data_IF_855375222000
#
_entry.id   IF_855375222000
#
_cell.length_a   1.000
_cell.length_b   1.000
_cell.length_c   1.000
_cell.angle_alpha   90.00
_cell.angle_beta   90.00
_cell.angle_gamma   90.00
#
_symmetry.space_group_name_H-M   'P 1'
#
loop_
_entity.id
_entity.type
_entity.pdbx_description
1 polymer ?
#
# COMPACT_ATOMS: atom_id res chain seq x y z
N UNK A 1 6.89 -0.41 -14.00
CA UNK A 1 5.97 0.98 -13.60
C UNK A 1 7.08 0.60 -12.05
N UNK A 2 7.10 2.11 -11.24
CA UNK A 2 8.38 2.10 -10.21
C UNK A 2 7.05 2.28 -9.43
N UNK A 3 7.15 2.09 -8.06
CA UNK A 3 6.10 1.95 -7.17
C UNK A 3 5.73 3.81 -6.94
N UNK A 4 6.44 4.59 -7.07
CA UNK A 4 5.99 6.13 -7.22
C UNK A 4 5.23 6.35 -7.88
N UNK A 5 5.30 6.14 -9.28
CA UNK A 5 4.38 6.42 -10.55
C UNK A 5 2.57 5.42 -9.93
N UNK A 6 3.00 4.42 -9.70
CA UNK A 6 1.90 3.86 -9.26
C UNK A 6 0.64 4.49 -8.22
N UNK A 7 1.85 5.08 -7.03
CA UNK A 7 1.04 5.74 -6.12
C UNK A 7 0.61 7.09 -6.67
N UNK A 8 1.88 7.51 -7.27
CA UNK A 8 1.03 8.73 -7.53
C UNK A 8 -0.52 8.99 -8.67
N UNK A 9 -0.79 7.44 -9.24
CA UNK A 9 -1.78 7.28 -9.95
C UNK A 9 -2.70 6.96 -9.04
N UNK A 10 -2.62 6.65 -7.96
CA UNK A 10 -3.27 5.90 -7.05
C UNK A 10 -4.16 7.71 -6.11
N UNK A 11 -2.93 8.23 -6.17
CA UNK A 11 -3.57 9.72 -5.28
C UNK A 11 -4.47 10.31 -6.64
N UNK A 12 -4.32 10.37 -7.70
CA UNK A 12 -4.94 11.09 -8.47
C UNK A 12 -6.23 10.71 -8.87
N UNK A 13 -6.41 9.64 -8.31
CA UNK A 13 -7.88 8.60 -8.79
C UNK A 13 -8.43 8.37 -7.34
N UNK A 14 -8.32 9.23 -6.34
CA UNK A 14 -8.63 8.69 -4.46
C UNK A 14 -9.12 7.70 -4.32
N UNK A 15 -7.90 6.76 -4.52
CA UNK A 15 -7.80 5.44 -3.74
C UNK A 15 -7.25 5.57 -2.37
N UNK A 16 -7.81 4.84 -1.82
CA UNK A 16 -7.68 4.32 -0.45
C UNK A 16 -6.61 3.58 0.18
N UNK A 17 -6.49 2.39 -0.25
CA UNK A 17 -5.54 1.05 -0.13
C UNK A 17 -5.65 0.57 -1.76
N UNK A 18 -4.46 -0.32 -2.26
CA UNK A 18 -3.98 -0.81 -3.14
C UNK A 18 -3.46 -2.22 -2.79
N UNK A 19 -3.45 -2.98 -3.85
CA UNK A 19 -3.47 -4.14 -3.36
C UNK A 19 -2.99 -4.76 -4.66
N UNK A 20 -1.20 -5.25 -4.15
CA UNK A 20 -0.82 -5.81 -5.50
C UNK A 20 -0.50 -7.52 -5.08
N UNK A 21 -0.26 -7.82 -6.27
CA UNK A 21 0.05 -9.60 -6.31
C UNK A 21 0.33 -9.96 -7.03
N UNK A 22 1.51 -10.86 -7.06
CA UNK A 22 2.68 -11.53 -7.81
C UNK A 22 0.89 -12.29 -9.06
N UNK A 23 -0.15 -12.89 -8.44
CA UNK A 23 -0.55 -14.05 -8.95
C UNK A 23 -1.90 -13.63 -9.43
N UNK A 24 -2.49 -12.18 -9.58
CA UNK A 24 -3.39 -11.73 -9.98
C UNK A 24 -3.30 -10.22 -10.33
N UNK A 25 -4.02 -9.96 -11.12
CA UNK A 25 -4.15 -8.30 -11.60
C UNK A 25 -3.97 -7.55 -10.68
N UNK A 26 -3.15 -5.81 -10.64
CA UNK A 26 -3.50 -5.09 -9.14
C UNK A 26 -4.61 -4.61 -9.04
N UNK A 27 -4.93 -4.35 -7.85
CA UNK A 27 -6.44 -3.95 -7.48
C UNK A 27 -6.28 -2.61 -6.83
N UNK A 28 -6.94 -1.44 -6.60
CA UNK A 28 -7.07 -0.50 -5.60
C UNK A 28 -8.66 -0.56 -5.21
N UNK A 29 -8.27 0.11 -4.40
CA UNK A 29 -9.83 -0.02 -3.23
C UNK A 29 -10.01 2.28 -3.39
N UNK A 30 -11.04 2.44 -4.24
CA UNK A 30 -12.31 4.07 -4.58
C UNK A 30 -12.76 3.83 -3.88
N UNK A 31 -13.09 5.14 -2.93
CA UNK A 31 -14.92 4.70 -2.10
C UNK A 31 -15.42 4.09 -1.72
N UNK A 32 -14.58 2.80 -0.88
CA UNK A 32 -14.65 1.88 0.01
C UNK A 32 -15.10 0.82 -1.14
N UNK A 33 -14.91 0.41 -2.77
CA UNK A 33 -15.13 -0.41 -3.43
C UNK A 33 -13.74 -1.08 -4.16
N UNK A 34 -13.85 -2.13 -4.13
CA UNK A 34 -12.24 -2.99 -4.74
C UNK A 34 -12.67 -2.60 -6.42
N UNK A 35 -11.99 -2.08 -7.05
CA UNK A 35 -11.33 -2.48 -8.53
C UNK A 35 -10.33 -2.75 -9.07
N UNK A 36 -10.56 -3.30 -10.38
CA UNK A 36 -9.19 -3.71 -11.25
C UNK A 36 -8.13 -2.23 -11.19
N UNK A 37 -6.98 -1.95 -11.10
CA UNK A 37 -6.29 -0.90 -11.19
C UNK A 37 -5.42 -0.94 -12.63
N UNK A 38 -5.79 0.17 -13.50
CA UNK A 38 -5.40 -0.07 -14.73
C UNK A 38 -3.67 0.09 -15.19
N UNK A 39 -3.09 -0.80 -14.26
CA UNK A 39 -1.64 -0.59 -14.94
C UNK A 39 -1.24 -2.46 -14.62
N UNK A 40 -0.18 -2.58 -14.72
CA UNK A 40 0.77 -4.17 -14.90
C UNK A 40 0.88 -3.91 -13.51
N UNK A 41 1.11 -5.45 -12.36
CA UNK A 41 1.75 -5.67 -11.13
C UNK A 41 3.12 -5.16 -11.22
N UNK A 42 3.87 -4.27 -10.34
CA UNK A 42 5.31 -4.20 -10.57
C UNK A 42 5.82 -5.17 -9.57
N UNK A 43 7.31 -5.75 -10.13
CA UNK A 43 7.71 -6.53 -9.13
C UNK A 43 8.22 -6.29 -7.62
N UNK A 44 7.12 -7.18 -6.98
CA UNK A 44 6.92 -6.83 -5.70
C UNK A 44 8.38 -7.18 -4.62
N UNK A 45 9.14 -8.20 -5.03
CA UNK A 45 10.74 -8.59 -4.60
C UNK A 45 11.75 -6.97 -4.65
N UNK A 46 11.24 -6.92 -6.10
CA UNK A 46 12.22 -4.92 -6.24
C UNK A 46 11.96 -4.35 -5.40
N UNK A 47 10.83 -4.32 -5.05
CA UNK A 47 10.13 -2.88 -3.66
C UNK A 47 10.78 -3.40 -2.57
N UNK A 48 10.37 -4.31 -2.52
CA UNK A 48 10.76 -5.00 -0.78
C UNK A 48 12.23 -5.31 -0.62
N UNK A 49 12.66 -5.13 -1.73
CA UNK A 49 14.57 -5.37 -1.01
C UNK A 49 15.40 -3.78 -1.64
N UNK A 50 14.50 -2.64 -2.00
CA UNK A 50 14.69 -1.42 -2.57
C UNK A 50 14.15 -0.80 -1.18
N UNK A 51 13.04 -0.87 -0.17
CA UNK A 51 12.60 -0.37 0.83
C UNK A 51 12.31 -0.60 1.94
N UNK A 52 12.76 -2.01 2.14
CA UNK A 52 13.15 -2.41 3.69
C UNK A 52 14.20 -2.46 3.97
N UNK A 53 14.39 -1.72 5.45
CA UNK A 53 15.53 -1.45 6.23
C UNK A 53 16.37 -3.21 6.13
N UNK A 54 17.54 -3.38 7.09
CA UNK A 54 18.11 -4.38 7.06
C UNK A 54 17.19 -5.31 7.99
N UNK A 55 16.56 -4.34 9.68
CA UNK A 55 15.81 -5.70 10.20
C UNK A 55 14.63 -6.14 9.37
N UNK A 56 13.87 -5.24 8.99
CA UNK A 56 13.00 -5.36 8.37
C UNK A 56 12.46 -6.96 7.34
N UNK A 57 14.14 -6.53 6.88
CA UNK A 57 14.49 -7.69 5.43
C UNK A 57 14.75 -8.84 5.91
N UNK A 58 15.56 -8.94 7.52
CA UNK A 58 15.46 -9.67 8.30
C UNK A 58 14.12 -10.47 8.89
N UNK A 59 13.64 -9.54 9.16
CA UNK A 59 12.00 -10.21 9.38
C UNK A 59 11.00 -10.71 8.62
N UNK A 60 11.50 -10.21 6.92
CA UNK A 60 10.65 -10.54 6.03
C UNK A 60 11.00 -12.13 5.64
N UNK A 61 12.45 -12.57 5.38
CA UNK A 61 13.04 -13.64 5.57
C UNK A 61 13.06 -14.56 6.37
N UNK A 62 12.93 -14.63 7.57
CA UNK A 62 11.99 -15.02 8.99
C UNK A 62 10.66 -15.89 8.34
N UNK A 63 9.64 -14.68 8.51
CA UNK A 63 8.43 -14.87 8.67
C UNK A 63 7.79 -14.70 7.60
N UNK A 64 8.34 -14.58 6.15
CA UNK A 64 7.00 -14.05 5.12
C UNK A 64 6.47 -13.21 5.46
N UNK A 65 6.85 -12.28 6.12
CA UNK A 65 5.84 -11.15 6.41
C UNK A 65 6.27 -9.96 6.71
N UNK A 66 5.84 -8.67 6.41
CA UNK A 66 6.31 -7.32 7.00
C UNK A 66 5.53 -6.15 7.24
N UNK A 67 5.11 -5.81 7.99
CA UNK A 67 4.50 -4.04 7.97
C UNK A 67 5.40 -2.87 8.50
N UNK A 68 5.59 -1.90 7.05
CA UNK A 68 6.20 -0.85 7.30
C UNK A 68 5.70 0.44 6.60
N UNK A 69 6.42 1.09 7.03
CA UNK A 69 5.92 2.72 6.69
C UNK A 69 6.87 3.37 5.76
N UNK A 70 5.81 4.06 4.09
CA UNK A 70 6.59 4.45 3.57
C UNK A 70 6.43 5.90 3.02
N UNK A 71 7.70 6.93 2.97
CA UNK A 71 7.59 8.44 2.81
C UNK A 71 7.70 8.40 1.51
N UNK A 72 7.08 8.97 0.43
CA UNK A 72 7.75 9.02 -1.01
C UNK A 72 7.97 10.41 -1.06
N UNK A 73 9.13 11.01 -1.95
CA UNK A 73 9.54 12.26 -1.55
C UNK A 73 7.96 13.44 -2.60
N UNK A 74 8.08 14.28 -1.73
CA UNK A 74 6.76 14.98 -2.52
C UNK A 74 5.16 14.17 -2.43
N UNK A 75 5.47 12.66 -2.15
CA UNK A 75 4.15 12.37 -1.93
C UNK A 75 3.57 11.82 -0.41
N UNK A 76 1.89 10.99 -0.39
CA UNK A 76 1.72 10.82 0.64
C UNK A 76 2.41 10.01 0.97
N UNK A 77 2.20 9.56 2.82
CA UNK A 77 2.70 8.62 3.91
C UNK A 77 1.73 7.57 3.16
N UNK A 78 2.27 5.95 2.90
CA UNK A 78 1.86 4.74 3.21
C UNK A 78 2.04 4.07 4.05
N UNK A 79 1.07 3.13 4.41
CA UNK A 79 1.62 1.86 5.50
C UNK A 79 1.23 0.62 4.51
N UNK A 80 2.82 0.11 4.61
CA UNK A 80 2.83 -1.05 3.11
C UNK A 80 2.98 -2.36 4.22
N UNK A 81 2.27 -3.61 3.94
CA UNK A 81 1.96 -4.86 4.49
C UNK A 81 2.31 -5.54 3.37
N UNK A 82 3.79 -6.19 3.61
CA UNK A 82 4.10 -7.30 2.22
C UNK A 82 4.01 -8.75 3.00
N UNK A 83 3.08 -9.89 2.22
CA UNK A 83 3.03 -10.91 3.24
C UNK A 83 3.36 -12.24 1.87
N UNK A 84 3.61 -13.28 1.90
CA UNK A 84 3.92 -13.93 1.09
C UNK A 84 2.75 -15.13 1.31
N UNK A 85 2.31 -15.78 0.03
CA UNK A 85 1.05 -17.19 0.29
C UNK A 85 1.26 -18.18 -0.79
N UNK A 86 0.58 -18.78 -0.56
CA UNK A 86 0.81 -19.80 -1.49
C UNK A 86 0.70 -20.22 -3.13
N UNK A 87 0.26 -18.81 -3.40
CA UNK A 87 0.77 -18.27 -4.94
C UNK A 87 1.77 -17.34 -5.43
N UNK A 88 2.48 -16.84 -4.52
CA UNK A 88 3.53 -15.42 -4.57
C UNK A 88 3.43 -14.63 -3.31
N UNK A 89 3.78 -13.47 -3.93
CA UNK A 89 3.96 -12.52 -3.05
C UNK A 89 2.64 -11.47 -3.19
N UNK A 90 2.29 -11.07 -1.94
CA UNK A 90 1.33 -9.81 -2.11
C UNK A 90 1.95 -8.71 -1.00
N UNK A 91 1.07 -7.37 -1.66
CA UNK A 91 1.85 -5.87 -1.22
C UNK A 91 0.33 -5.69 -1.09
N UNK A 92 0.15 -5.18 0.16
CA UNK A 92 -1.01 -4.20 0.48
C UNK A 92 -0.44 -2.69 0.87
N UNK A 93 -0.81 -1.41 0.57
CA UNK A 93 -0.52 -0.50 0.40
C UNK A 93 -1.88 0.35 0.60
N UNK A 94 -1.39 1.21 1.85
CA UNK A 94 -2.48 1.82 2.39
C UNK A 94 -2.25 3.63 2.56
N UNK A 95 -2.70 4.03 1.52
CA UNK A 95 -2.28 6.28 1.34
C UNK A 95 -3.08 6.52 2.97
N UNK A 96 -1.80 7.25 3.78
CA UNK A 96 -2.48 7.84 4.83
C UNK A 96 -2.68 9.50 4.58
N UNK A 97 -3.69 9.74 5.19
CA UNK A 97 -3.75 11.49 4.69
C UNK A 97 -2.89 11.70 5.76
N UNK A 98 -2.48 13.27 4.98
CA UNK A 98 -0.94 13.91 5.40
C UNK A 98 -2.09 14.91 6.77
N UNK A 99 -3.17 15.36 6.30
CA UNK A 99 -3.97 15.61 8.11
C UNK A 99 -4.45 14.98 8.53
N UNK A 100 -4.16 14.57 9.93
CA UNK A 100 -5.62 13.87 11.03
C UNK A 100 -6.89 14.70 10.58
N UNK A 101 -7.90 14.06 9.79
CA UNK A 101 -9.22 14.16 9.48
C UNK A 101 -9.90 15.37 10.53
N UNK A 102 -10.24 16.11 10.96
CA UNK A 102 -11.35 16.90 11.82
C UNK A 102 -12.10 16.17 11.94
N UNK A 103 -12.96 16.27 13.51
CA UNK A 103 -13.79 15.64 13.89
C UNK A 103 -15.12 16.33 13.63
N UNK A 104 -15.51 16.17 12.23
CA UNK A 104 -16.57 17.21 11.60
C UNK A 104 -17.45 16.02 11.97
N UNK A 105 -17.92 16.27 12.90
CA UNK A 105 -19.28 16.10 13.29
C UNK A 105 -20.17 14.74 12.16
N UNK A 106 -19.87 13.60 12.45
CA UNK A 106 -20.49 12.42 11.71
C UNK A 106 -20.82 11.34 13.04
N UNK A 107 -21.69 11.85 13.61
CA UNK A 107 -22.55 10.59 14.19
C UNK A 107 -22.07 10.02 16.14
N UNK A 108 -20.86 11.14 16.51
CA UNK A 108 -20.87 10.92 17.47
C UNK A 108 -21.47 11.92 19.06
N UNK A 109 -22.39 11.22 19.54
CA UNK A 109 -23.27 11.68 20.21
C UNK A 109 -23.12 12.28 21.44
N UNK A 110 -22.80 13.34 22.08
CA UNK A 110 -22.01 13.68 23.10
C UNK A 110 -22.22 13.22 23.85
N UNK A 111 -21.42 13.08 25.26
CA UNK A 111 -21.54 11.99 26.51
C UNK A 111 -22.36 13.14 27.24
#
# INVERSE_FOLDING_TARGET
>A
MELEEIVALSVKHNVSDLHLCNASAPRWRRQGRLESAPFTSPEIGKILAQWLNDEQQAQWRANGQVDFALALPGGPRLRASAFAHTRGLSLALRLLPEACPRLMSSAFPPR
#
